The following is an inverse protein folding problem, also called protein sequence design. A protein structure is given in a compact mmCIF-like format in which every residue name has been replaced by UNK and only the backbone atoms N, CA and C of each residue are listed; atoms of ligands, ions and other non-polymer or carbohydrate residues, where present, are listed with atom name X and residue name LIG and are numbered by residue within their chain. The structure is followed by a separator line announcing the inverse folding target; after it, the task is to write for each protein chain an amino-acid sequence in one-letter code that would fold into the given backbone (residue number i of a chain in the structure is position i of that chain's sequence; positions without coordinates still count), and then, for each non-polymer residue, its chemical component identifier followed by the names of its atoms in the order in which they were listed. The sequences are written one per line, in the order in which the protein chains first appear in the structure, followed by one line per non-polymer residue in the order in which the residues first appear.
data_IF_666378215371
#
_entry.id   IF_666378215371
#
_cell.length_a   1.000
_cell.length_b   1.000
_cell.length_c   1.000
_cell.angle_alpha   90.00
_cell.angle_beta   90.00
_cell.angle_gamma   90.00
#
_symmetry.space_group_name_H-M   'P 1'
#
loop_
_entity.id
_entity.type
_entity.pdbx_description
1 polymer ?
#
# COMPACT_ATOMS: atom_id res chain seq x y z
N UNK A 1 -17.43 12.01 24.62
CA UNK A 1 -16.57 10.97 24.18
C UNK A 1 -17.52 9.68 24.48
N UNK A 2 -17.94 9.59 25.75
CA UNK A 2 -18.09 8.41 26.42
C UNK A 2 -19.61 7.19 24.95
N UNK A 3 -20.17 8.10 24.54
CA UNK A 3 -21.31 7.51 23.80
C UNK A 3 -20.78 6.94 22.47
N UNK A 4 -19.80 7.27 21.76
CA UNK A 4 -19.46 6.97 21.02
C UNK A 4 -18.46 5.01 21.37
N UNK A 5 -17.93 5.43 22.07
CA UNK A 5 -16.95 4.08 22.33
C UNK A 5 -18.39 3.11 23.07
N UNK A 6 -19.21 3.05 23.02
CA UNK A 6 -20.84 2.15 23.54
C UNK A 6 -21.01 1.87 22.44
N UNK A 7 -21.20 3.21 21.42
CA UNK A 7 -21.85 2.93 19.75
C UNK A 7 -20.87 1.80 19.26
N UNK A 8 -19.99 1.81 18.99
CA UNK A 8 -19.10 0.92 18.47
C UNK A 8 -19.10 -0.24 19.19
N UNK A 9 -18.76 -0.73 20.49
CA UNK A 9 -18.90 -1.91 21.42
C UNK A 9 -20.26 -2.31 20.97
N UNK A 10 -21.05 -1.83 21.14
CA UNK A 10 -22.65 -2.35 20.67
C UNK A 10 -22.55 -2.66 19.24
N UNK A 11 -21.96 -2.10 18.03
CA UNK A 11 -22.11 -2.51 16.77
C UNK A 11 -21.03 -3.77 16.73
N UNK A 12 -20.00 -3.76 17.68
CA UNK A 12 -19.26 -5.21 17.17
C UNK A 12 -19.82 -6.25 18.10
N UNK A 13 -20.11 -5.98 19.31
CA UNK A 13 -20.99 -7.34 19.57
C UNK A 13 -22.57 -7.45 18.88
N UNK A 14 -22.84 -7.26 17.87
CA UNK A 14 -23.73 -7.67 17.14
C UNK A 14 -23.11 -9.02 15.95
N UNK A 15 -22.40 -9.06 15.70
CA UNK A 15 -21.69 -9.75 14.85
C UNK A 15 -21.89 -11.09 15.93
N UNK A 16 -21.96 -12.46 15.69
CA UNK A 16 -22.23 -13.86 15.91
C UNK A 16 -21.01 -14.34 16.89
N UNK A 17 -19.80 -14.03 16.13
CA UNK A 17 -18.71 -14.19 16.51
C UNK A 17 -18.91 -13.70 18.28
N UNK A 18 -19.19 -12.70 18.93
CA UNK A 18 -19.44 -12.09 19.87
C UNK A 18 -20.90 -12.57 20.73
N UNK A 19 -21.92 -13.06 20.18
CA UNK A 19 -23.00 -13.58 20.53
C UNK A 19 -23.22 -13.67 21.94
N UNK A 20 -21.99 -15.21 22.93
CA UNK A 20 -21.84 -15.49 23.98
C UNK A 20 -20.51 -14.43 24.80
N UNK A 21 -20.43 -13.48 24.55
CA UNK A 21 -19.57 -13.10 25.22
C UNK A 21 -19.95 -11.71 25.72
N UNK A 22 -19.79 -11.08 27.45
CA UNK A 22 -20.11 -9.86 27.87
C UNK A 22 -18.60 -8.94 27.58
N UNK A 23 -18.75 -8.24 26.77
CA UNK A 23 -17.85 -7.16 26.63
C UNK A 23 -18.57 -6.29 27.47
N UNK A 24 -17.77 -5.47 28.55
CA UNK A 24 -18.03 -4.50 29.18
C UNK A 24 -17.19 -2.89 28.95
N UNK A 25 -16.10 -3.25 28.29
CA UNK A 25 -15.33 -2.03 27.17
C UNK A 25 -14.68 -2.50 26.09
N UNK A 26 -14.26 -1.96 24.96
CA UNK A 26 -13.64 -1.79 23.92
C UNK A 26 -12.31 -2.71 24.15
N UNK A 27 -11.40 -2.35 25.35
CA UNK A 27 -10.41 -3.19 25.85
C UNK A 27 -10.50 -4.91 26.09
N UNK A 28 -11.59 -4.86 26.85
CA UNK A 28 -12.26 -6.01 26.87
C UNK A 28 -12.31 -6.97 25.76
N UNK A 29 -12.86 -6.39 24.66
CA UNK A 29 -13.66 -7.21 23.52
C UNK A 29 -12.31 -7.26 22.84
N UNK A 30 -10.96 -6.39 22.79
CA UNK A 30 -9.89 -6.54 21.88
C UNK A 30 -9.20 -7.88 22.75
N UNK A 31 -8.72 -7.62 23.64
CA UNK A 31 -7.87 -8.93 24.65
C UNK A 31 -8.68 -10.34 25.00
N UNK A 32 -9.72 -10.37 23.73
CA UNK A 32 -10.66 -11.52 23.82
C UNK A 32 -10.23 -12.56 22.65
N UNK A 33 -10.33 -13.66 23.02
CA UNK A 33 -9.75 -14.60 22.04
C UNK A 33 -10.96 -14.46 20.70
N UNK A 34 -12.24 -14.34 20.79
CA UNK A 34 -12.94 -13.74 19.60
C UNK A 34 -12.84 -12.97 18.57
N UNK A 35 -12.37 -11.91 19.60
CA UNK A 35 -11.90 -10.56 18.26
C UNK A 35 -10.81 -10.99 17.36
N UNK A 36 -9.74 -12.02 18.03
CA UNK A 36 -8.52 -12.52 17.69
C UNK A 36 -8.76 -13.16 16.20
N UNK A 37 -10.05 -13.98 16.55
CA UNK A 37 -10.56 -15.37 15.81
C UNK A 37 -10.96 -14.13 14.76
N UNK A 38 -12.24 -12.93 15.39
CA UNK A 38 -12.90 -12.64 14.09
C UNK A 38 -12.40 -11.43 13.44
N UNK A 39 -11.12 -10.87 13.92
CA UNK A 39 -10.17 -10.34 12.83
C UNK A 39 -9.72 -10.58 11.89
N UNK A 40 -8.88 -12.42 12.93
CA UNK A 40 -8.42 -13.27 11.17
C UNK A 40 -9.51 -13.82 10.11
N UNK A 41 -10.51 -13.81 10.53
CA UNK A 41 -11.80 -14.18 9.65
C UNK A 41 -11.90 -13.09 8.79
N UNK A 42 -11.75 -12.07 9.41
CA UNK A 42 -12.08 -10.31 8.55
C UNK A 42 -11.30 -10.11 7.77
N UNK A 43 -9.52 -10.39 7.79
CA UNK A 43 -8.67 -9.91 7.18
C UNK A 43 -8.02 -11.30 6.20
N UNK A 44 -7.86 -12.45 6.51
CA UNK A 44 -7.65 -13.54 5.99
C UNK A 44 -8.86 -14.32 5.72
N UNK A 45 -8.93 -13.58 3.71
CA UNK A 45 -9.33 -14.85 2.71
C UNK A 45 -8.81 -15.81 2.76
N UNK A 46 -9.95 -17.01 3.38
CA UNK A 46 -9.61 -18.64 3.53
C UNK A 46 -9.18 -18.88 2.16
N UNK A 47 -8.23 -18.63 2.12
CA UNK A 47 -7.16 -19.50 0.92
C UNK A 47 -6.65 -20.48 1.37
N UNK A 48 -7.24 -21.40 0.86
CA UNK A 48 -6.67 -23.21 1.14
C UNK A 48 -5.75 -23.88 1.24
N UNK A 49 -4.31 -22.87 1.45
CA UNK A 49 -3.59 -23.78 1.26
C UNK A 49 -2.43 -22.80 2.92
N UNK A 50 -2.16 -24.22 3.61
CA UNK A 50 -1.18 -23.82 4.75
C UNK A 50 0.26 -23.46 4.35
N UNK A 51 0.26 -22.29 5.13
CA UNK A 51 1.68 -22.04 4.85
C UNK A 51 2.30 -20.06 5.24
N UNK A 52 2.22 -20.29 6.55
CA UNK A 52 2.81 -19.11 7.57
C UNK A 52 3.57 -17.47 6.86
N UNK A 53 2.75 -16.92 5.98
CA UNK A 53 2.56 -15.76 5.59
C UNK A 53 1.41 -14.73 5.54
N UNK A 54 0.29 -15.41 6.44
CA UNK A 54 -0.82 -14.84 6.31
C UNK A 54 -0.73 -13.87 6.88
N UNK A 55 -0.19 -13.40 8.22
CA UNK A 55 0.37 -11.93 9.02
C UNK A 55 0.89 -10.87 8.77
N UNK A 56 1.58 -10.84 7.79
CA UNK A 56 2.55 -10.14 6.46
C UNK A 56 1.84 -9.34 5.54
N UNK A 57 0.86 -10.64 4.82
CA UNK A 57 -0.36 -10.03 4.06
C UNK A 57 -1.60 -9.12 4.35
N UNK A 58 -1.46 -9.78 6.19
CA UNK A 58 -2.94 -8.73 6.52
C UNK A 58 -2.16 -7.39 7.35
N UNK A 59 -0.69 -7.37 7.36
CA UNK A 59 -0.44 -6.44 8.11
C UNK A 59 -0.58 -5.23 6.58
N UNK A 60 0.45 -5.85 5.45
CA UNK A 60 0.25 -5.06 4.54
C UNK A 60 -0.92 -4.47 4.14
N UNK A 61 -2.29 -5.31 4.26
CA UNK A 61 -3.23 -5.24 3.39
C UNK A 61 -3.68 -3.60 4.53
N UNK A 62 -3.30 -3.34 6.16
CA UNK A 62 -3.62 -2.63 6.77
C UNK A 62 -2.65 -1.66 6.66
N UNK A 63 -1.86 -1.99 6.38
CA UNK A 63 -0.96 -0.18 6.05
C UNK A 63 -1.09 0.20 4.93
N UNK A 64 -1.43 -0.71 3.87
CA UNK A 64 -2.01 0.07 2.64
C UNK A 64 -3.43 1.44 2.95
N UNK A 65 -4.45 0.45 3.48
CA UNK A 65 -5.50 1.06 3.98
C UNK A 65 -5.94 2.11 4.65
N UNK A 66 -4.67 1.94 5.72
CA UNK A 66 -4.89 2.95 7.37
C UNK A 66 -3.45 3.33 7.75
N UNK A 67 -2.89 3.99 6.81
CA UNK A 67 -0.94 4.93 6.96
C UNK A 67 -1.36 5.40 8.09
N UNK A 68 -1.79 5.95 9.04
CA UNK A 68 -1.58 7.21 10.12
C UNK A 68 -1.87 6.19 11.34
N UNK A 69 -2.49 4.94 11.19
CA UNK A 69 -2.52 4.09 12.80
C UNK A 69 -1.23 3.62 12.53
N UNK A 70 -0.58 3.83 13.82
CA UNK A 70 0.82 3.35 13.89
C UNK A 70 0.93 1.70 14.38
N UNK A 71 -0.39 1.29 13.35
CA UNK A 71 0.20 -0.43 13.40
C UNK A 71 1.19 -0.74 12.31
N UNK A 72 2.56 -0.59 13.68
CA UNK A 72 3.76 -1.05 12.39
C UNK A 72 3.92 -2.48 12.16
N UNK A 73 2.97 -3.35 12.59
CA UNK A 73 2.76 -5.10 12.69
C UNK A 73 1.42 -5.11 13.06
N UNK A 74 0.94 -6.53 12.96
CA UNK A 74 -0.31 -7.07 12.91
C UNK A 74 -0.54 -7.05 14.71
N UNK A 75 0.31 -7.02 15.40
CA UNK A 75 -0.05 -7.18 17.18
C UNK A 75 0.00 -5.88 17.65
N UNK A 76 -0.21 -4.96 16.78
CA UNK A 76 -0.51 -3.90 17.25
C UNK A 76 -1.81 -3.26 17.18
N UNK A 77 -2.88 -4.19 16.07
CA UNK A 77 -4.36 -4.36 16.24
C UNK A 77 -4.50 -4.29 17.70
N UNK A 78 -3.89 -5.41 18.24
CA UNK A 78 -4.38 -5.89 20.00
C UNK A 78 -3.66 -5.15 20.76
N UNK A 79 -3.82 -3.92 20.77
CA UNK A 79 -2.98 -2.52 21.64
C UNK A 79 -4.29 -1.93 22.48
N UNK A 80 -4.46 -2.32 23.64
CA UNK A 80 -5.43 -1.52 24.54
C UNK A 80 -5.59 -0.36 24.23
N UNK A 81 -4.29 0.52 24.70
CA UNK A 81 -3.87 2.13 24.44
C UNK A 81 -4.80 2.35 23.07
N UNK A 82 -5.20 2.06 21.52
CA UNK A 82 -5.87 2.25 20.47
C UNK A 82 -7.25 1.15 20.59
N UNK A 83 -8.15 0.77 21.27
CA UNK A 83 -8.98 0.01 21.43
C UNK A 83 -10.12 -0.20 20.67
N UNK A 84 -10.47 1.45 20.96
CA UNK A 84 -11.54 1.91 20.03
C UNK A 84 -11.15 2.00 18.52
N UNK A 85 -9.79 2.25 18.16
CA UNK A 85 -9.75 2.32 16.76
C UNK A 85 -9.65 0.80 16.11
N UNK A 86 -9.24 -0.04 17.14
CA UNK A 86 -9.05 -1.41 16.28
C UNK A 86 -9.93 -1.66 16.21
N UNK A 87 -11.07 -1.59 16.74
CA UNK A 87 -12.68 -2.27 16.38
C UNK A 87 -13.09 -1.25 15.63
N UNK A 88 -13.11 -0.04 14.75
CA UNK A 88 -13.71 0.57 14.19
C UNK A 88 -12.80 0.01 13.11
N UNK A 89 -11.30 -0.14 12.61
CA UNK A 89 -10.94 -0.66 11.58
C UNK A 89 -11.51 -2.00 10.85
N UNK A 90 -11.55 -3.10 12.36
CA UNK A 90 -12.12 -4.18 11.80
C UNK A 90 -13.53 -3.83 11.44
N UNK A 91 -14.59 -3.57 12.03
CA UNK A 91 -15.93 -3.21 11.40
C UNK A 91 -15.92 -2.69 9.83
N UNK A 92 -14.80 -1.98 9.90
CA UNK A 92 -14.84 -0.64 8.39
C UNK A 92 -14.55 -2.11 7.34
N UNK A 93 -13.41 -2.96 7.72
CA UNK A 93 -12.81 -4.30 6.53
C UNK A 93 -14.34 -5.30 6.42
N UNK A 94 -14.79 -5.44 7.70
CA UNK A 94 -15.95 -6.29 7.25
C UNK A 94 -17.17 -5.93 6.63
N UNK A 95 -17.45 -4.56 6.73
CA UNK A 95 -18.34 -4.16 5.85
C UNK A 95 -17.74 -3.60 4.22
N UNK A 96 -16.68 -3.11 4.26
CA UNK A 96 -15.76 -2.69 2.85
C UNK A 96 -15.65 -3.50 1.88
N UNK A 97 -15.08 -4.87 2.72
CA UNK A 97 -13.69 -5.03 1.66
C UNK A 97 -14.35 -7.13 1.99
N UNK A 98 -15.34 -7.56 2.71
CA UNK A 98 -15.69 -8.73 2.48
C UNK A 98 -16.66 -8.55 1.57
N UNK A 99 -16.21 -9.78 0.64
CA UNK A 99 -16.76 -10.24 -0.62
C UNK A 99 -18.36 -10.92 -0.30
N UNK A 100 -18.26 -11.22 0.95
CA UNK A 100 -19.87 -12.17 1.44
C UNK A 100 -20.68 -11.01 2.03
N UNK A 101 -21.99 -11.04 1.84
CA UNK A 101 -22.96 -10.52 2.45
C UNK A 101 -23.04 -10.79 4.11
N UNK A 102 -22.42 -12.19 4.73
CA UNK A 102 -22.51 -12.21 5.83
C UNK A 102 -22.62 -11.13 7.05
N UNK A 103 -21.81 -10.37 6.67
CA UNK A 103 -21.57 -9.54 7.89
C UNK A 103 -22.45 -8.21 7.82
N UNK A 104 -22.68 -7.76 6.65
CA UNK A 104 -24.06 -6.79 6.67
C UNK A 104 -25.48 -7.42 6.77
N UNK A 105 -25.67 -8.82 6.67
CA UNK A 105 -27.11 -8.95 7.21
C UNK A 105 -26.89 -9.08 8.17
N UNK A 106 -25.79 -9.79 8.98
CA UNK A 106 -26.46 -9.73 10.30
C UNK A 106 -26.29 -8.16 11.27
N UNK A 107 -25.57 -7.21 10.64
CA UNK A 107 -26.15 -5.83 11.49
C UNK A 107 -27.14 -5.49 10.80
N UNK A 108 -27.59 -5.21 9.57
CA UNK A 108 -28.87 -5.53 9.33
C UNK A 108 -30.11 -6.07 9.47
N UNK A 109 -29.66 -7.00 10.53
CA UNK A 109 -30.92 -7.69 10.80
C UNK A 109 -31.33 -7.43 12.22
N UNK A 110 -29.95 -7.20 13.05
CA UNK A 110 -29.96 -6.48 14.39
C UNK A 110 -30.01 -5.29 15.03
N UNK A 111 -29.60 -4.44 14.23
CA UNK A 111 -29.51 -2.68 14.15
C UNK A 111 -31.15 -2.26 13.98
N UNK A 112 -31.25 -1.23 14.94
CA UNK A 112 -32.52 -0.50 14.31
C UNK A 112 -32.42 0.36 13.38
N UNK A 113 -33.34 1.07 12.63
CA UNK A 113 -33.00 1.71 11.25
C UNK A 113 -32.51 3.19 12.14
N UNK A 114 -32.31 3.54 12.93
CA UNK A 114 -31.51 4.86 13.75
C UNK A 114 -30.06 4.45 13.72
N UNK A 115 -29.96 3.22 14.19
CA UNK A 115 -28.01 2.95 14.42
C UNK A 115 -27.82 2.62 12.99
N UNK A 116 -28.48 1.94 12.20
CA UNK A 116 -28.46 1.84 10.43
C UNK A 116 -27.87 3.27 9.95
N UNK A 117 -28.51 4.12 10.12
CA UNK A 117 -28.32 5.49 9.55
C UNK A 117 -27.32 6.14 10.29
N UNK A 118 -26.77 5.96 10.87
CA UNK A 118 -25.86 6.36 11.89
C UNK A 118 -24.82 5.66 11.31
N UNK A 119 -24.94 4.22 11.61
CA UNK A 119 -23.51 3.60 10.46
C UNK A 119 -23.30 3.83 9.22
N UNK A 120 -24.74 4.45 8.34
CA UNK A 120 -23.98 4.49 7.10
C UNK A 120 -23.50 6.03 6.91
N UNK A 121 -24.03 6.83 8.16
CA UNK A 121 -23.46 8.57 8.10
C UNK A 121 -22.05 8.39 8.69
N UNK A 122 -21.71 7.40 9.53
CA UNK A 122 -20.02 7.22 9.37
C UNK A 122 -19.39 6.62 8.52
N UNK A 123 -19.93 5.66 8.03
CA UNK A 123 -19.10 5.06 6.98
C UNK A 123 -19.02 6.24 5.74
N UNK A 124 -20.39 7.23 5.78
CA UNK A 124 -20.27 8.27 4.99
C UNK A 124 -18.92 9.49 5.08
N UNK A 125 -19.04 9.49 6.29
CA UNK A 125 -17.72 10.63 6.76
C UNK A 125 -16.69 10.17 6.49
N UNK A 126 -16.75 8.63 6.56
CA UNK A 126 -15.07 8.26 6.38
C UNK A 126 -14.33 8.27 4.83
N UNK A 127 -15.25 7.94 3.99
CA UNK A 127 -15.19 8.10 2.61
C UNK A 127 -14.33 8.62 2.06
N UNK A 128 -14.22 10.20 2.51
CA UNK A 128 -13.92 11.00 1.54
C UNK A 128 -12.23 11.37 1.44
N UNK A 129 -11.24 10.59 2.67
CA UNK A 129 -10.44 10.59 2.91
C UNK A 129 -9.45 9.20 2.94
N UNK A 130 -8.02 9.32 3.07
CA UNK A 130 -7.22 8.04 3.89
C UNK A 130 -7.84 7.81 5.15
N UNK A 131 -7.77 6.47 5.74
CA UNK A 131 -8.76 5.85 6.73
C UNK A 131 -7.46 6.22 7.82
N UNK A 132 -7.62 7.45 8.63
CA UNK A 132 -6.39 8.09 9.44
C UNK A 132 -7.13 7.81 10.65
N UNK A 133 -6.14 7.90 11.42
CA UNK A 133 -6.77 7.88 13.60
C UNK A 133 -7.31 9.89 13.30
N UNK A 134 -6.72 10.80 12.61
CA UNK A 134 -7.57 12.07 12.86
C UNK A 134 -8.99 11.92 12.25
N UNK A 135 -9.04 11.50 10.76
CA UNK A 135 -10.69 11.44 10.03
C UNK A 135 -11.43 10.56 10.92
N UNK A 136 -10.99 9.18 11.76
CA UNK A 136 -12.22 8.49 12.19
C UNK A 136 -12.39 9.19 13.36
N UNK A 137 -11.27 10.14 14.09
CA UNK A 137 -11.86 11.22 15.22
C UNK A 137 -13.02 12.34 14.62
N UNK A 138 -12.58 12.81 13.32
CA UNK A 138 -13.68 13.80 13.26
C UNK A 138 -14.87 13.51 12.80
N UNK A 139 -14.77 12.55 12.29
CA UNK A 139 -16.41 11.29 11.42
C UNK A 139 -16.77 11.01 12.86
N UNK A 140 -15.94 10.74 13.91
CA UNK A 140 -16.81 10.35 15.36
C UNK A 140 -17.35 11.99 15.70
N UNK A 141 -16.70 13.07 15.63
CA UNK A 141 -16.84 14.11 16.38
C UNK A 141 -18.52 14.50 15.71
N UNK A 142 -18.24 14.40 14.13
CA UNK A 142 -19.71 14.58 13.30
C UNK A 142 -20.76 14.38 13.65
N UNK A 143 -20.57 13.29 13.98
CA UNK A 143 -21.55 12.72 14.40
C UNK A 143 -22.47 12.36 16.27
N UNK A 144 -21.25 13.24 16.69
CA UNK A 144 -21.74 13.98 17.98
C UNK A 144 -22.74 14.92 17.80
N UNK A 145 -22.46 15.24 16.96
CA UNK A 145 -23.24 16.67 16.98
C UNK A 145 -24.82 16.50 16.36
N UNK A 146 -24.95 15.52 15.44
CA UNK A 146 -26.11 15.11 15.08
C UNK A 146 -26.81 14.74 16.33
N UNK A 147 -28.32 15.58 16.47
CA UNK A 147 -29.21 15.12 17.80
C UNK A 147 -29.90 14.15 18.21
N UNK A 148 -29.07 12.52 17.71
CA UNK A 148 -29.71 11.11 18.04
C UNK A 148 -29.59 11.23 19.17
N UNK A 149 -30.68 10.51 19.55
CA UNK A 149 -31.20 10.94 21.36
C UNK A 149 -30.28 10.30 21.73
N UNK A 150 -29.51 10.31 23.35
CA UNK A 150 -28.81 9.46 23.73
C UNK A 150 -29.86 7.92 23.74
N UNK A 151 -29.30 6.97 23.41
CA UNK A 151 -29.31 5.26 23.83
C UNK A 151 -29.05 4.96 24.93
N UNK A 152 -30.03 5.27 25.59
CA UNK A 152 -29.31 5.12 27.53
C UNK A 152 -28.55 3.38 27.06
N UNK A 153 -27.11 3.58 27.23
CA UNK A 153 -26.63 2.43 27.45
C UNK A 153 -25.68 2.31 29.49
N UNK A 154 -26.71 1.74 29.89
CA UNK A 154 -26.36 1.78 31.28
C UNK A 154 -26.63 0.04 31.89
N UNK A 155 -26.77 -0.62 30.70
CA UNK A 155 -26.97 -2.09 30.94
C UNK A 155 -25.53 -2.67 30.44
N UNK A 156 -24.88 -3.72 30.90
CA UNK A 156 -23.99 -4.53 30.86
C UNK A 156 -24.41 -5.48 29.68
N UNK A 157 -23.68 -5.58 28.49
CA UNK A 157 -24.22 -5.97 27.31
C UNK A 157 -24.39 -7.39 27.07
N UNK A 158 -25.53 -7.70 27.82
CA UNK A 158 -26.47 -9.20 27.72
C UNK A 158 -26.79 -9.34 26.51
N UNK A 159 -26.46 -10.04 25.44
CA UNK A 159 -27.20 -9.86 24.36
C UNK A 159 -28.01 -11.38 24.46
N UNK A 160 -29.30 -10.68 25.24
CA UNK A 160 -29.99 -11.92 25.15
C UNK A 160 -31.61 -10.55 24.88
N UNK A 161 -32.10 -10.85 24.14
CA UNK A 161 -33.90 -10.65 23.58
C UNK A 161 -33.53 -9.29 22.58
N UNK A 162 -32.75 -9.07 21.16
CA UNK A 162 -33.13 -7.86 20.23
C UNK A 162 -34.21 -9.10 19.37
N UNK A 163 -35.31 -9.03 19.16
CA UNK A 163 -36.12 -9.67 18.48
C UNK A 163 -35.39 -9.47 16.80
N UNK A 164 -35.20 -11.03 16.59
CA UNK A 164 -35.16 -10.66 15.10
C UNK A 164 -36.71 -10.67 14.22
N UNK A 165 -36.36 -9.56 13.75
CA UNK A 165 -37.44 -8.30 12.75
C UNK A 165 -37.83 -9.16 11.47
N UNK A 166 -38.83 -9.97 11.90
CA UNK A 166 -39.71 -10.89 10.22
C UNK A 166 -39.52 -9.66 9.07
N UNK A 167 -38.78 -10.41 7.72
CA UNK A 167 -39.12 -9.75 6.54
C UNK A 167 -40.15 -8.91 6.20
N UNK A 168 -40.01 -7.79 6.20
CA UNK A 168 -40.61 -6.42 5.71
C UNK A 168 -39.91 -6.26 4.21
N UNK A 169 -40.41 -5.75 3.41
CA UNK A 169 -40.09 -6.19 2.18
C UNK A 169 -39.76 -4.72 1.49
N UNK A 170 -38.99 -4.15 2.67
CA UNK A 170 -38.00 -2.75 2.93
C UNK A 170 -36.12 -2.86 2.32
N UNK A 171 -35.61 -2.71 1.90
CA UNK A 171 -34.06 -2.88 1.50
C UNK A 171 -33.72 -1.81 2.77
N UNK A 172 -32.78 -2.80 3.66
CA UNK A 172 -32.37 -1.75 4.75
C UNK A 172 -31.59 -0.09 4.39
N UNK A 173 -31.28 0.56 4.64
CA UNK A 173 -30.65 1.90 4.36
C UNK A 173 -28.62 1.08 4.48
N UNK A 174 -28.61 0.34 5.15
CA UNK A 174 -27.06 -0.36 4.44
C UNK A 174 -27.43 -1.24 3.30
N UNK A 175 -28.22 -2.04 2.84
CA UNK A 175 -28.49 -2.16 1.47
C UNK A 175 -28.31 -1.09 0.85
N UNK A 176 -28.96 -0.40 0.49
CA UNK A 176 -29.68 1.12 -0.09
C UNK A 176 -28.23 1.79 -0.50
N UNK A 177 -27.14 2.19 0.97
CA UNK A 177 -25.44 2.92 0.56
C UNK A 177 -24.56 1.48 0.00
N UNK A 178 -24.87 -0.30 -0.03
CA UNK A 178 -24.44 -0.66 -0.57
C UNK A 178 -24.14 -0.40 -2.08
N UNK A 179 -25.44 -0.62 -2.57
CA UNK A 179 -26.38 -0.44 -3.92
C UNK A 179 -26.08 1.15 -4.71
N UNK A 180 -25.24 2.26 -3.84
CA UNK A 180 -25.34 3.34 -3.89
C UNK A 180 -23.96 3.18 -5.46
N UNK A 181 -24.71 3.96 -6.43
CA UNK A 181 -23.78 4.10 -7.58
C UNK A 181 -22.18 4.16 -6.83
N UNK A 182 -21.59 5.26 -6.10
CA UNK A 182 -20.25 5.56 -5.36
C UNK A 182 -19.90 4.61 -4.56
N UNK A 183 -20.92 3.71 -3.87
CA UNK A 183 -20.30 2.29 -3.53
C UNK A 183 -20.26 1.12 -4.16
N UNK A 184 -20.91 1.15 -5.37
CA UNK A 184 -20.96 0.29 -6.44
C UNK A 184 -19.66 0.27 -7.21
N UNK A 185 -18.75 1.46 -7.35
CA UNK A 185 -17.80 2.26 -8.13
C UNK A 185 -16.50 1.67 -7.51
N UNK A 186 -16.67 1.67 -6.37
CA UNK A 186 -15.65 1.10 -5.17
C UNK A 186 -16.08 -0.32 -5.15
N UNK A 187 -16.80 -0.78 -4.92
CA UNK A 187 -17.08 -2.35 -5.37
C UNK A 187 -16.27 -2.55 -6.23
N UNK A 188 -16.63 -2.06 -7.28
CA UNK A 188 -15.92 -2.48 -8.83
C UNK A 188 -15.02 -2.45 -8.77
N UNK A 189 -14.56 -1.08 -8.30
CA UNK A 189 -12.77 -0.82 -8.55
C UNK A 189 -12.47 -2.48 -8.14
N UNK A 190 -12.65 -2.22 -6.39
CA UNK A 190 -11.70 -4.01 -5.35
C UNK A 190 -12.07 -4.65 -6.29
N UNK A 191 -13.39 -5.21 -7.07
CA UNK A 191 -13.67 -6.40 -7.32
C UNK A 191 -12.14 -6.52 -9.01
N UNK A 192 -12.01 -4.91 -9.20
CA UNK A 192 -11.19 -5.14 -10.61
C UNK A 192 -9.48 -4.97 -10.63
N UNK A 193 -9.34 -4.45 -9.00
CA UNK A 193 -7.91 -4.69 -8.29
C UNK A 193 -7.90 -6.47 -8.41
N UNK A 194 -8.95 -7.21 -7.71
CA UNK A 194 -8.80 -8.30 -7.26
C UNK A 194 -8.58 -9.61 -8.57
N UNK A 195 -9.40 -8.80 -9.84
CA UNK A 195 -9.12 -9.79 -10.41
C UNK A 195 -8.22 -9.68 -11.64
N UNK A 196 -7.15 -8.27 -12.00
CA UNK A 196 -5.97 -7.85 -12.10
C UNK A 196 -4.91 -8.95 -11.19
N UNK A 197 -5.04 -8.63 -9.79
CA UNK A 197 -4.05 -9.58 -9.30
C UNK A 197 -3.62 -11.29 -9.39
N UNK A 198 -5.32 -11.78 -9.28
CA UNK A 198 -5.58 -12.70 -9.69
C UNK A 198 -5.29 -13.94 -11.04
N UNK A 199 -5.34 -12.79 -11.93
CA UNK A 199 -4.98 -12.84 -13.47
C UNK A 199 -3.31 -12.70 -13.26
N UNK A 200 -2.75 -12.01 -12.64
CA UNK A 200 -0.99 -11.86 -13.04
C UNK A 200 -0.17 -12.92 -12.11
N UNK A 201 -1.35 -13.88 -10.96
CA UNK A 201 -1.06 -14.29 -10.59
C UNK A 201 -1.03 -15.96 -10.69
N UNK A 202 -2.46 -16.00 -11.77
CA UNK A 202 -2.58 -17.25 -12.32
C UNK A 202 -1.71 -17.51 -13.69
N UNK A 203 -1.24 -16.09 -14.27
CA UNK A 203 -0.20 -16.17 -15.36
C UNK A 203 1.37 -16.70 -14.50
N UNK A 204 1.83 -16.12 -13.43
CA UNK A 204 3.11 -16.44 -13.03
C UNK A 204 2.74 -17.72 -12.74
N UNK A 205 1.90 -18.35 -12.21
CA UNK A 205 1.70 -19.90 -12.11
C UNK A 205 1.87 -20.98 -13.22
N UNK A 206 1.04 -20.63 -14.44
CA UNK A 206 1.31 -20.92 -15.16
C UNK A 206 2.76 -20.98 -16.08
N UNK A 207 3.55 -19.93 -15.65
CA UNK A 207 4.88 -19.69 -16.38
C UNK A 207 5.86 -20.51 -15.78
N UNK A 208 5.42 -21.00 -14.46
CA UNK A 208 6.23 -21.80 -13.31
C UNK A 208 6.24 -23.22 -14.06
N UNK A 209 4.86 -23.29 -14.02
CA UNK A 209 4.79 -24.95 -14.57
C UNK A 209 5.17 -24.97 -15.92
N UNK A 210 4.99 -24.07 -17.06
CA UNK A 210 5.84 -24.28 -17.95
C UNK A 210 7.68 -24.72 -17.98
N UNK A 211 8.03 -23.53 -16.74
CA UNK A 211 9.21 -23.92 -17.03
C UNK A 211 9.56 -25.38 -15.97
N UNK A 212 8.63 -25.79 -15.02
CA UNK A 212 8.74 -27.28 -14.27
C UNK A 212 8.68 -28.70 -15.87
N UNK A 213 7.55 -28.30 -16.73
CA UNK A 213 7.12 -29.26 -17.47
C UNK A 213 8.59 -29.46 -18.61
N UNK A 214 9.50 -27.93 -18.54
CA UNK A 214 10.88 -28.24 -19.26
C UNK A 214 11.78 -28.84 -18.57
N UNK A 215 11.47 -28.70 -17.33
CA UNK A 215 12.80 -29.22 -16.73
C UNK A 215 12.64 -30.50 -16.26
N UNK A 216 11.05 -31.30 -16.38
CA UNK A 216 10.59 -32.49 -16.34
C UNK A 216 11.19 -33.41 -17.47
N UNK A 217 11.15 -32.45 -18.70
CA UNK A 217 11.78 -33.29 -20.22
C UNK A 217 13.11 -33.10 -20.29
N UNK A 218 13.85 -32.36 -19.53
CA UNK A 218 14.96 -32.43 -19.47
C UNK A 218 15.92 -33.32 -18.75
N UNK A 219 15.44 -33.74 -17.42
CA UNK A 219 15.70 -34.77 -16.80
C UNK A 219 15.57 -36.65 -17.29
N UNK A 220 14.18 -36.71 -18.16
CA UNK A 220 14.07 -37.55 -18.96
C UNK A 220 14.74 -37.76 -19.83
N UNK A 221 14.87 -36.96 -20.69
CA UNK A 221 16.02 -36.56 -21.60
C UNK A 221 17.71 -37.42 -21.30
N UNK A 222 17.75 -36.74 -19.77
CA UNK A 222 19.19 -37.06 -19.16
C UNK A 222 18.94 -38.33 -18.81
N UNK A 223 18.10 -38.83 -18.02
CA UNK A 223 17.87 -40.13 -17.81
C UNK A 223 18.44 -41.22 -18.41
N UNK A 224 17.64 -40.92 -19.83
CA UNK A 224 17.75 -41.96 -21.27
C UNK A 224 19.28 -41.61 -21.66
N UNK A 225 20.00 -40.69 -21.78
CA UNK A 225 21.28 -40.65 -21.66
C UNK A 225 22.16 -41.41 -20.80
N UNK A 226 21.77 -41.47 -19.53
CA UNK A 226 22.59 -42.24 -18.25
C UNK A 226 22.05 -43.61 -18.71
N UNK A 227 20.90 -44.22 -19.27
CA UNK A 227 20.38 -45.33 -19.29
C UNK A 227 21.54 -45.84 -20.63
N UNK A 228 21.32 -45.23 -21.55
CA UNK A 228 22.25 -45.19 -22.65
C UNK A 228 23.91 -45.67 -22.54
N UNK A 229 24.19 -45.03 -21.67
CA UNK A 229 25.74 -45.00 -21.01
C UNK A 229 25.92 -46.63 -20.35
N UNK A 230 25.00 -46.67 -19.63
CA UNK A 230 24.92 -48.24 -18.52
C UNK A 230 24.86 -49.19 -19.59
N UNK A 231 24.24 -49.07 -20.62
CA UNK A 231 24.23 -50.30 -21.24
C UNK A 231 25.49 -50.27 -22.17
N UNK A 232 26.03 -49.19 -22.62
CA UNK A 232 27.25 -49.47 -23.33
C UNK A 232 28.46 -49.69 -21.92
N UNK A 233 28.36 -49.70 -21.11
CA UNK A 233 29.08 -50.34 -19.69
C UNK A 233 28.84 -51.67 -19.64
N UNK A 234 27.62 -51.95 -19.31
CA UNK A 234 27.67 -53.69 -19.28
C UNK A 234 27.83 -54.12 -20.75
N UNK A 235 27.85 -53.94 -21.79
CA UNK A 235 28.18 -54.39 -23.54
C UNK A 235 29.83 -54.42 -23.19
N UNK A 236 30.39 -53.58 -22.67
CA UNK A 236 32.33 -53.44 -22.62
C UNK A 236 32.62 -54.56 -21.38
N UNK A 237 31.88 -54.44 -20.29
CA UNK A 237 31.98 -55.40 -19.45
C UNK A 237 31.78 -56.55 -19.19
N UNK A 238 31.54 -57.06 -20.61
CA UNK A 238 30.99 -58.55 -20.96
C UNK A 238 31.73 -58.86 -22.07
N UNK A 239 32.15 -58.14 -22.81
CA UNK A 239 34.33 -57.86 -24.03
C UNK A 239 34.62 -58.15 -23.08
N UNK A 240 35.09 -57.16 -22.05
CA UNK A 240 35.87 -57.66 -20.90
C UNK A 240 36.18 -59.31 -20.49
N UNK A 241 35.03 -59.28 -19.88
CA UNK A 241 34.87 -61.18 -19.07
C UNK A 241 34.68 -61.79 -20.30
N UNK A 242 34.40 -61.65 -21.36
CA UNK A 242 34.99 -62.82 -22.60
C UNK A 242 36.32 -62.74 -23.32
N UNK A 243 37.08 -61.50 -23.29
CA UNK A 243 38.49 -61.46 -23.49
C UNK A 243 39.36 -62.30 -22.59
N UNK A 244 39.05 -61.83 -20.80
CA UNK A 244 39.60 -62.53 -19.92
C UNK A 244 39.40 -63.80 -19.98
N UNK A 245 38.07 -64.64 -20.31
CA UNK A 245 38.19 -66.11 -20.54
C UNK A 245 39.28 -66.59 -21.55
N UNK A 246 39.14 -65.48 -22.75
CA UNK A 246 39.84 -66.24 -23.45
C UNK A 246 41.59 -66.34 -23.60
N UNK A 247 42.30 -65.28 -22.61
CA UNK A 247 43.42 -64.75 -22.06
C UNK A 247 43.87 -65.97 -21.00
N UNK A 248 42.40 -66.74 -20.38
CA UNK A 248 42.84 -67.80 -19.32
C UNK A 248 42.81 -69.15 -20.03
N UNK A 249 42.66 -68.93 -21.18
CA UNK A 249 43.05 -70.62 -21.77
C UNK A 249 44.97 -70.94 -21.60
N UNK A 250 45.14 -71.95 -21.64
CA UNK A 250 46.57 -72.75 -21.46
C UNK A 250 47.76 -72.08 -22.75
N UNK A 251 48.56 -71.04 -22.61
CA UNK A 251 49.00 -71.43 -24.01
C UNK A 251 49.85 -72.42 -24.73
N UNK A 252 48.97 -71.61 -26.31
CA UNK A 252 50.35 -72.88 -27.37
C UNK A 252 51.38 -71.71 -28.34
N UNK A 253 52.32 -73.06 -28.36
CA UNK A 253 53.32 -72.71 -29.38
C UNK A 253 53.89 -71.27 -29.70
N UNK A 254 54.94 -70.94 -29.90
CA UNK A 254 55.61 -69.90 -30.42
C UNK A 254 55.97 -69.12 -31.28
N UNK A 255 55.13 -69.97 -32.63
CA UNK A 255 54.98 -69.90 -33.90
C UNK A 255 53.83 -68.54 -33.97
N UNK A 256 53.21 -68.79 -32.92
CA UNK A 256 52.04 -67.83 -33.34
C UNK A 256 52.12 -66.16 -33.23
N UNK A 257 53.35 -66.04 -32.36
CA UNK A 257 53.98 -64.96 -31.74
C UNK A 257 54.07 -63.68 -33.14
N UNK A 258 54.07 -63.86 -34.05
CA UNK A 258 54.42 -62.75 -35.61
C UNK A 258 53.33 -63.02 -36.30
N UNK A 259 52.38 -63.39 -36.18
CA UNK A 259 50.96 -63.12 -36.60
C UNK A 259 50.06 -62.31 -35.69
N UNK A 260 50.52 -61.89 -33.97
CA UNK A 260 50.24 -61.42 -33.15
C UNK A 260 51.03 -60.12 -33.33
N UNK A 261 52.22 -59.85 -33.64
CA UNK A 261 52.81 -58.73 -33.63
C UNK A 261 52.19 -57.49 -34.37
N UNK A 262 51.98 -58.28 -35.75
CA UNK A 262 51.66 -57.35 -37.08
C UNK A 262 50.04 -56.79 -36.59
N UNK A 263 48.80 -57.98 -35.93
CA UNK A 263 47.78 -57.40 -35.31
C UNK A 263 47.68 -56.28 -34.28
N UNK A 264 48.67 -56.31 -33.72
CA UNK A 264 49.30 -55.44 -32.56
C UNK A 264 49.51 -53.44 -33.06
N UNK A 265 50.29 -53.61 -34.16
CA UNK A 265 50.66 -52.80 -34.63
C UNK A 265 49.81 -52.20 -35.73
N UNK A 266 48.57 -52.78 -36.56
CA UNK A 266 47.17 -52.58 -36.73
C UNK A 266 46.64 -51.78 -35.86
N UNK A 267 46.21 -52.49 -34.50
CA UNK A 267 45.81 -51.61 -33.56
C UNK A 267 46.22 -50.55 -33.13
N UNK A 268 47.52 -50.36 -32.37
CA UNK A 268 48.14 -49.35 -32.51
C UNK A 268 47.88 -47.83 -33.33
N UNK A 269 48.07 -48.12 -34.65
CA UNK A 269 47.85 -47.22 -36.08
C UNK A 269 46.69 -47.12 -36.11
N UNK A 270 45.12 -47.69 -35.37
CA UNK A 270 44.29 -46.96 -35.15
C UNK A 270 44.02 -46.29 -34.48
N UNK A 271 44.27 -46.79 -32.65
CA UNK A 271 44.48 -45.96 -31.98
C UNK A 271 44.83 -44.47 -32.03
N UNK A 272 46.22 -44.96 -33.22
CA UNK A 272 46.81 -43.32 -32.93
C UNK A 272 45.51 -42.34 -34.24
N UNK A 273 45.17 -43.25 -34.95
CA UNK A 273 44.38 -41.93 -35.45
C UNK A 273 43.21 -41.79 -34.83
N UNK A 274 42.53 -42.67 -34.02
CA UNK A 274 41.65 -42.07 -33.24
C UNK A 274 41.87 -40.93 -32.37
N UNK A 275 43.22 -40.76 -31.49
CA UNK A 275 43.96 -40.00 -30.33
C UNK A 275 44.06 -38.47 -31.74
N UNK A 276 44.31 -39.06 -32.44
CA UNK A 276 44.66 -37.68 -33.26
C UNK A 276 43.02 -36.47 -34.02
N UNK A 277 41.97 -37.55 -33.87
CA UNK A 277 40.72 -37.13 -34.41
C UNK A 277 40.30 -36.12 -33.22
N UNK A 278 40.41 -37.17 -31.70
CA UNK A 278 39.76 -36.50 -30.45
C UNK A 278 40.54 -34.99 -30.08
N UNK A 279 42.15 -35.17 -30.50
CA UNK A 279 42.97 -34.05 -30.15
C UNK A 279 42.43 -32.54 -30.96
N UNK A 280 41.95 -32.81 -32.05
CA UNK A 280 41.40 -32.45 -32.90
C UNK A 280 39.75 -31.26 -32.33
N UNK A 281 38.95 -32.43 -32.19
CA UNK A 281 37.93 -31.88 -31.81
C UNK A 281 38.20 -31.02 -30.64
N UNK A 282 39.52 -32.06 -29.47
CA UNK A 282 39.04 -30.74 -28.11
C UNK A 282 39.65 -29.21 -28.92
N UNK A 283 40.54 -29.15 -29.57
CA UNK A 283 41.29 -27.95 -29.87
C UNK A 283 40.02 -26.67 -30.17
N UNK A 284 39.29 -27.66 -31.26
CA UNK A 284 37.92 -27.06 -31.92
C UNK A 284 37.22 -26.67 -30.60
N UNK A 285 36.76 -27.22 -29.33
CA UNK A 285 35.86 -26.70 -28.49
C UNK A 285 36.25 -25.99 -27.74
N UNK A 286 37.90 -26.10 -27.61
CA UNK A 286 38.65 -24.78 -26.80
C UNK A 286 38.38 -22.99 -27.64
N UNK A 287 38.87 -23.56 -28.99
CA UNK A 287 38.68 -22.15 -29.29
C UNK A 287 37.21 -21.59 -29.61
N UNK A 288 36.21 -22.63 -29.44
CA UNK A 288 34.84 -21.62 -29.63
C UNK A 288 34.58 -21.43 -28.26
N UNK A 289 35.09 -21.98 -26.88
CA UNK A 289 34.41 -21.60 -25.77
C UNK A 289 35.53 -20.44 -25.47
N UNK A 290 36.77 -19.78 -25.57
CA UNK A 290 37.44 -19.07 -25.54
C UNK A 290 36.89 -18.09 -26.30
N UNK A 291 35.60 -17.97 -27.91
CA UNK A 291 34.98 -17.19 -28.20
C UNK A 291 34.09 -16.84 -27.64
N UNK A 292 32.82 -17.68 -27.37
CA UNK A 292 32.12 -17.17 -25.88
C UNK A 292 32.50 -17.25 -25.07
N UNK A 293 33.80 -17.17 -24.53
CA UNK A 293 34.17 -16.29 -22.88
C UNK A 293 34.36 -14.59 -23.52
N UNK A 294 34.92 -14.74 -24.76
CA UNK A 294 35.13 -12.93 -24.97
C UNK A 294 33.84 -12.49 -25.43
N UNK A 295 32.83 -12.67 -25.98
CA UNK A 295 31.33 -12.76 -26.26
C UNK A 295 30.50 -12.30 -25.00
N UNK A 296 30.90 -12.85 -24.01
CA UNK A 296 30.32 -13.21 -22.40
C UNK A 296 30.82 -11.59 -21.90
N UNK A 297 32.44 -11.60 -21.59
CA UNK A 297 33.03 -10.34 -20.83
C UNK A 297 32.73 -9.23 -21.42
N UNK A 298 32.88 -8.98 -23.10
CA UNK A 298 32.43 -7.87 -23.66
C UNK A 298 31.10 -7.38 -23.34
N UNK A 299 30.02 -8.19 -23.33
CA UNK A 299 28.70 -8.17 -22.65
C UNK A 299 28.56 -7.63 -20.96
N UNK A 300 29.28 -8.68 -20.32
CA UNK A 300 29.27 -8.02 -18.51
C UNK A 300 30.13 -6.89 -18.40
N UNK A 301 31.15 -6.23 -19.29
CA UNK A 301 31.39 -4.93 -19.28
C UNK A 301 31.00 -4.13 -20.03
N UNK A 302 29.59 -4.26 -20.95
CA UNK A 302 29.14 -3.06 -21.27
C UNK A 302 27.86 -2.76 -20.30
N UNK A 303 27.75 -3.96 -19.22
CA UNK A 303 26.79 -4.39 -18.43
C UNK A 303 26.93 -3.25 -16.98
N UNK A 304 28.30 -3.25 -16.73
CA UNK A 304 28.91 -2.88 -15.93
C UNK A 304 28.73 -1.33 -15.85
N UNK A 305 29.06 -0.51 -17.07
CA UNK A 305 29.41 0.50 -17.07
C UNK A 305 27.74 0.81 -17.05
N UNK A 306 26.36 0.16 -17.66
CA UNK A 306 25.17 0.77 -17.74
C UNK A 306 25.12 0.67 -16.24
N UNK A 307 25.10 0.00 -15.23
CA UNK A 307 24.80 0.26 -13.98
C UNK A 307 25.86 1.47 -13.48
N UNK A 308 27.14 1.53 -13.65
CA UNK A 308 27.44 2.97 -12.79
C UNK A 308 26.87 4.14 -13.46
N UNK A 309 26.28 4.30 -15.04
CA UNK A 309 25.78 5.42 -15.72
C UNK A 309 24.92 5.44 -14.28
N UNK A 310 23.56 4.32 -14.39
CA UNK A 310 22.15 4.37 -13.72
C UNK A 310 23.10 5.22 -11.76
N UNK A 311 23.74 4.85 -11.55
CA UNK A 311 23.93 5.11 -10.09
C UNK A 311 24.39 6.82 -9.90
N UNK A 312 24.66 7.48 -11.11
CA UNK A 312 25.39 8.24 -11.39
C UNK A 312 24.13 9.24 -11.10
N UNK A 313 22.76 8.75 -12.16
CA UNK A 313 21.52 9.47 -12.23
C UNK A 313 21.13 9.17 -11.02
N UNK A 314 20.92 8.03 -10.22
CA UNK A 314 20.83 8.35 -8.75
C UNK A 314 21.32 9.21 -7.74
N UNK A 315 22.60 9.49 -7.93
CA UNK A 315 23.27 10.41 -7.12
C UNK A 315 22.76 11.94 -7.36
N UNK A 316 22.54 12.52 -8.94
CA UNK A 316 22.04 13.30 -9.18
C UNK A 316 20.35 13.76 -8.69
N UNK A 317 19.70 12.94 -8.79
CA UNK A 317 18.32 13.23 -8.32
C UNK A 317 18.29 12.91 -6.84
N UNK A 318 19.04 12.33 -6.35
CA UNK A 318 19.22 12.97 -4.64
C UNK A 318 20.00 13.92 -4.30
N UNK A 319 20.47 14.60 -4.93
CA UNK A 319 21.32 15.89 -4.75
C UNK A 319 19.96 16.74 -5.27
N UNK A 320 19.36 16.71 -6.23
CA UNK A 320 18.10 17.68 -6.65
C UNK A 320 17.13 17.63 -5.57
N UNK A 321 16.50 16.58 -4.95
CA UNK A 321 15.86 16.21 -4.02
C UNK A 321 16.25 16.79 -2.69
N UNK A 322 17.36 16.83 -2.22
CA UNK A 322 18.25 18.12 -1.24
C UNK A 322 18.17 19.19 -1.39
N UNK A 323 18.16 19.69 -2.64
CA UNK A 323 17.74 20.88 -2.78
C UNK A 323 16.30 21.39 -2.86
N UNK A 324 15.56 21.00 -3.20
CA UNK A 324 14.21 20.87 -3.41
C UNK A 324 13.48 20.91 -1.77
N UNK A 325 14.14 19.97 -1.18
CA UNK A 325 13.66 20.22 0.52
C UNK A 325 14.62 21.45 1.10
N UNK A 326 15.44 21.40 1.00
CA UNK A 326 16.16 22.96 1.55
C UNK A 326 15.55 24.34 1.00
N UNK A 327 15.05 24.39 -0.15
CA UNK A 327 14.15 25.47 -0.78
C UNK A 327 12.70 25.94 -0.53
N UNK A 328 11.97 24.26 -0.13
CA UNK A 328 10.46 23.98 0.58
C UNK A 328 10.56 24.83 1.88
N UNK A 329 11.85 24.46 2.76
CA UNK A 329 11.95 24.99 4.32
C UNK A 329 12.09 26.48 4.15
N UNK A 330 13.15 27.13 3.02
CA UNK A 330 12.89 28.43 3.07
C UNK A 330 12.07 29.58 2.64
N UNK A 331 11.02 28.72 2.10
CA UNK A 331 9.25 28.90 1.66
C UNK A 331 8.88 29.02 2.92
N UNK A 332 8.47 27.75 3.76
CA UNK A 332 7.73 27.80 5.13
C UNK A 332 7.97 28.76 5.99
N UNK A 333 9.71 28.83 6.32
CA UNK A 333 9.84 29.85 7.31
C UNK A 333 9.42 31.71 6.65
N UNK A 334 9.56 31.63 5.53
CA UNK A 334 9.21 33.31 4.86
C UNK A 334 7.66 33.14 4.84
N UNK A 335 6.89 32.05 5.12
CA UNK A 335 5.18 32.15 4.84
C UNK A 335 5.07 31.93 6.38
N UNK A 336 5.74 31.53 7.65
CA UNK A 336 5.67 31.43 8.56
C UNK A 336 5.98 33.21 9.20
N UNK A 337 6.76 33.88 8.52
CA UNK A 337 7.39 35.22 8.44
C UNK A 337 6.30 36.25 8.31
N UNK A 338 5.48 35.97 7.22
CA UNK A 338 4.31 37.12 6.51
C UNK A 338 3.63 36.75 7.55
N UNK A 339 2.92 35.71 8.19
CA UNK A 339 1.73 35.14 8.72
C UNK A 339 1.87 36.08 10.10
N UNK A 340 3.09 35.99 10.87
CA UNK A 340 3.28 36.50 11.89
C UNK A 340 3.55 38.74 11.60
N UNK A 341 3.96 38.66 10.36
CA UNK A 341 3.71 40.58 10.11
C UNK A 341 2.10 40.98 9.80
N UNK A 342 1.34 39.57 8.67
CA UNK A 342 -0.21 39.68 8.97
C UNK A 342 -0.72 40.18 10.22
N UNK A 343 -0.82 38.97 11.40
CA UNK A 343 -1.37 38.85 12.37
C UNK A 343 -0.96 40.17 13.01
N UNK A 344 0.61 40.67 13.25
CA UNK A 344 0.60 41.99 14.07
C UNK A 344 0.00 43.49 13.04
N UNK A 345 0.10 43.16 11.68
CA UNK A 345 -0.88 44.33 11.20
C UNK A 345 -2.30 44.73 11.55
N UNK A 346 -3.14 43.37 11.95
CA UNK A 346 -4.30 42.92 11.97
C UNK A 346 -4.70 43.63 13.50
N UNK A 347 -3.69 43.19 14.81
CA UNK A 347 -3.58 43.85 15.83
C UNK A 347 -3.78 45.22 16.10
N UNK A 348 -2.82 45.83 15.08
CA UNK A 348 -2.25 47.22 15.30
C UNK A 348 -3.98 48.27 14.60
N UNK A 349 -4.37 47.24 13.57
CA UNK A 349 -5.45 47.70 12.69
C UNK A 349 -6.80 47.88 13.76
N UNK A 350 -6.95 46.78 14.52
CA UNK A 350 -8.09 46.36 16.03
C UNK A 350 -7.83 47.20 16.91
N UNK A 351 -6.52 47.41 17.41
CA UNK A 351 -6.33 48.82 18.12
C UNK A 351 -6.81 49.72 17.90
N UNK A 352 -6.08 50.50 17.12
CA UNK A 352 -6.34 51.91 16.28
C UNK A 352 -8.18 52.30 16.35
N UNK A 353 -8.72 50.84 16.57
CA UNK A 353 -10.40 50.92 16.08
C UNK A 353 -10.82 50.99 17.19
N UNK A 354 -10.52 50.30 18.44
CA UNK A 354 -10.80 50.86 20.00
C UNK A 354 -10.65 52.43 20.40
N UNK A 355 -9.39 52.79 19.97
CA UNK A 355 -9.30 54.05 20.68
C UNK A 355 -10.26 55.74 19.97
N UNK A 356 -10.72 54.95 19.17
CA UNK A 356 -11.81 56.13 18.42
C UNK A 356 -13.47 56.01 19.37
N UNK A 357 -13.24 55.34 20.15
CA UNK A 357 -14.74 55.99 20.47
C UNK A 357 -14.64 57.25 21.44
N UNK A 358 -15.94 58.19 21.12
CA UNK A 358 -15.82 59.46 21.76
C UNK A 358 -16.14 58.67 23.26
N UNK A 359 -15.63 59.59 23.99
CA UNK A 359 -15.92 59.21 25.84
C UNK A 359 -16.72 60.58 26.10
N UNK A 360 -18.24 60.22 26.17
CA UNK A 360 -18.89 61.32 26.71
C UNK A 360 -18.41 62.04 28.14
N UNK A 361 -18.37 62.98 28.19
CA UNK A 361 -18.57 64.21 29.16
C UNK A 361 -19.41 64.35 29.79
N UNK A 362 -20.21 64.32 30.94
CA UNK A 362 -21.22 64.83 31.30
C UNK A 362 -21.21 66.41 31.80
N UNK A 363 -22.52 67.19 31.45
CA UNK A 363 -22.37 68.35 31.86
C UNK A 363 -23.60 69.15 31.25
N UNK A 364 -24.72 69.86 32.14
CA UNK A 364 -25.84 69.92 31.51
C UNK A 364 -25.85 71.80 30.84
N UNK A 365 -26.81 72.02 30.15
CA UNK A 365 -27.65 72.63 29.53
C UNK A 365 -27.19 74.14 28.93
N UNK A 366 -27.49 74.48 27.70
CA UNK A 366 -28.83 74.80 27.49
C UNK A 366 -29.48 75.17 25.99
N UNK A 367 -30.65 75.43 25.53
CA UNK A 367 -30.82 75.67 24.02
C UNK A 367 -30.20 76.59 23.58
N UNK A 368 -29.81 76.23 21.73
CA UNK A 368 -30.22 76.99 20.81
C UNK A 368 -30.11 75.83 19.58
N UNK A 369 -30.82 75.73 18.85
CA UNK A 369 -30.80 75.12 17.59
C UNK A 369 -30.42 75.88 16.58
N UNK A 370 -29.59 75.81 15.67
CA UNK A 370 -28.84 75.84 14.19
C UNK A 370 -28.03 75.24 13.54
N UNK A 371 -28.19 74.41 12.59
CA UNK A 371 -27.97 74.01 11.36
C UNK A 371 -26.73 73.19 11.41
N UNK A 372 -27.27 71.79 10.87
CA UNK A 372 -25.90 70.67 10.41
C UNK A 372 -25.60 70.96 9.27
N UNK A 373 -24.21 72.02 9.47
CA UNK A 373 -22.90 72.13 8.57
C UNK A 373 -21.69 71.28 9.01
N UNK A 374 -21.42 71.40 9.96
CA UNK A 374 -19.70 70.38 10.80
C UNK A 374 -20.14 69.17 10.80
N UNK A 375 -21.37 68.21 11.02
CA UNK A 375 -21.56 67.23 10.83
C UNK A 375 -21.82 66.38 9.38
N UNK A 376 -21.77 67.59 8.39
CA UNK A 376 -21.63 66.74 6.79
C UNK A 376 -20.16 67.28 6.35
N UNK A 377 -19.92 68.18 7.34
CA UNK A 377 -18.55 68.61 6.56
C UNK A 377 -17.12 67.33 7.29
N UNK A 378 -17.16 67.00 8.70
CA UNK A 378 -16.69 65.73 9.14
C UNK A 378 -17.31 64.31 8.95
N UNK A 379 -18.35 64.24 8.17
CA UNK A 379 -18.75 62.99 7.87
C UNK A 379 -18.70 62.65 6.24
N UNK A 380 -18.34 63.49 5.55
CA UNK A 380 -17.43 63.79 4.07
C UNK A 380 -16.25 63.60 4.44
N UNK A 381 -15.64 64.37 5.23
CA UNK A 381 -14.18 64.19 5.25
C UNK A 381 -13.35 63.14 5.80
N UNK A 382 -14.21 62.20 6.73
CA UNK A 382 -14.18 60.94 6.78
C UNK A 382 -14.14 59.91 6.02
N UNK A 383 -15.09 60.26 5.08
CA UNK A 383 -15.13 59.57 3.97
C UNK A 383 -14.53 59.72 2.79
N UNK A 384 -13.83 61.12 2.77
CA UNK A 384 -12.74 61.29 2.03
C UNK A 384 -11.76 60.59 2.36
N UNK A 385 -11.24 60.55 3.51
CA UNK A 385 -10.13 59.69 3.98
C UNK A 385 -10.43 58.42 3.89
N UNK A 386 -11.11 57.80 4.36
CA UNK A 386 -11.19 56.24 3.90
C UNK A 386 -11.24 56.21 2.63
N UNK A 387 -11.36 56.90 1.76
CA UNK A 387 -12.19 56.28 -0.04
C UNK A 387 -10.82 56.82 -0.47
N UNK A 388 -9.90 57.67 0.09
CA UNK A 388 -8.25 57.90 -0.09
C UNK A 388 -7.46 56.79 0.12
N UNK A 389 -7.51 56.47 1.79
CA UNK A 389 -7.01 54.98 1.93
C UNK A 389 -7.32 53.81 1.37
N UNK A 390 -8.60 53.43 0.62
CA UNK A 390 -9.09 52.22 -0.06
C UNK A 390 -8.33 52.43 -1.02
N UNK A 391 -8.15 53.62 -1.89
CA UNK A 391 -7.50 53.33 -3.55
C UNK A 391 -5.93 53.62 -3.42
N UNK A 392 -5.46 53.99 -1.67
CA UNK A 392 -4.49 53.39 -1.79
C UNK A 392 -3.76 52.24 -1.74
N UNK A 393 -4.50 51.71 -1.19
CA UNK A 393 -4.79 50.32 -0.33
C UNK A 393 -4.56 49.51 -1.91
N UNK A 394 -5.81 49.61 -2.99
CA UNK A 394 -5.77 49.29 -4.39
C UNK A 394 -4.93 49.74 -4.72
N UNK A 395 -4.00 50.57 -5.05
CA UNK A 395 -2.71 50.95 -5.99
C UNK A 395 -1.12 49.96 -5.24
N UNK A 396 -1.86 49.62 -4.20
CA UNK A 396 -0.45 48.97 -3.06
C UNK A 396 -0.69 47.19 -3.56
N UNK A 397 -1.89 47.02 -3.87
CA UNK A 397 -2.00 45.91 -4.43
C UNK A 397 -1.71 45.18 -5.38
N UNK A 398 -2.52 46.61 -6.49
CA UNK A 398 -1.92 46.35 -8.01
C UNK A 398 -0.87 46.69 -8.15
N UNK A 399 0.16 46.99 -7.31
CA UNK A 399 1.51 47.25 -7.24
C UNK A 399 2.28 45.96 -7.37
N UNK A 400 1.95 44.88 -5.95
CA UNK A 400 2.48 43.70 -5.71
C UNK A 400 1.84 42.66 -6.88
N UNK A 401 0.73 42.51 -7.25
CA UNK A 401 0.21 41.93 -8.10
C UNK A 401 1.09 42.20 -9.16
N UNK A 402 1.28 43.40 -10.17
CA UNK A 402 2.46 43.47 -10.87
C UNK A 402 3.27 43.04 -10.62
N UNK A 403 4.58 42.84 -9.65
CA UNK A 403 5.40 42.20 -9.04
C UNK A 403 5.69 41.18 -9.05
N UNK A 404 4.41 40.39 -8.52
CA UNK A 404 4.31 38.64 -8.39
C UNK A 404 4.01 38.24 -10.08
N UNK A 405 3.40 39.16 -10.88
CA UNK A 405 3.43 38.59 -12.10
C UNK A 405 4.56 38.69 -12.95
N UNK A 406 5.06 39.25 -12.58
CA UNK A 406 6.78 39.68 -13.51
C UNK A 406 7.81 38.98 -12.65
N UNK A 407 8.22 38.01 -11.36
CA UNK A 407 8.60 36.67 -11.43
C UNK A 407 8.28 36.06 -11.92
N UNK A 408 7.43 35.91 -12.44
CA UNK A 408 6.84 34.18 -13.19
C UNK A 408 7.28 34.39 -14.77
N UNK A 409 7.86 35.28 -15.31
CA UNK A 409 8.48 35.21 -16.53
C UNK A 409 9.83 35.01 -16.95
N UNK A 410 11.12 34.54 -15.53
CA UNK A 410 12.10 34.87 -15.91
C UNK A 410 12.90 33.19 -15.42
N UNK A 411 12.80 31.79 -16.48
CA UNK A 411 13.16 30.74 -16.26
C UNK A 411 13.31 31.23 -18.00
N UNK A 412 14.51 31.02 -18.18
CA UNK A 412 15.68 30.95 -19.48
C UNK A 412 16.06 29.96 -19.23
N UNK A 413 15.46 28.94 -20.12
CA UNK A 413 16.18 28.04 -20.73
C UNK A 413 16.94 28.28 -21.45
N UNK A 414 18.28 28.22 -21.17
CA UNK A 414 19.27 28.24 -21.70
C UNK A 414 19.79 26.87 -22.33
N UNK A 415 19.68 26.18 -23.31
CA UNK A 415 19.97 25.21 -24.01
C UNK A 415 21.78 24.67 -23.61
#
# INVERSE_FOLDING_TARGET
MENFESIILRWMCLFDEFKNIECSNTKHLISSTSFKQFADDVFCLKCSSALSTDDTRVYNTIKVNYCEFEVLKYEDLYNEDNAIYACVIVLLHALLKCTNDKFRNQLSERMNNEEQVLLANFLEATQSLLFTKQNISEALLLISDSKHTCINVSEICSNNDTPIKSKSMRRSYLQEFCQSPKSQSLINQEKEKLIIKLTEDYKNECEENYKLAENVKYFKDLNTKLSNKLEDKDKILQILKDEIKEYSKPNQSPECLKVDSDLIIKKLNRDKIDLEMNCNELKQQVTELDKKHKDLNGKFEKKTLDYNNLILMFDNIENENMMLKSNLKLFEETIQKKDIEIISLKDELCNKSITNNPTNISGQETNAMSSNTLFNELSCLKLEEITHDKEKYRHKYKSMKKDLSNVSISINIIL
#
